data_IF_995404918671
#
_entry.id   IF_995404918671
#
_cell.length_a   1.000
_cell.length_b   1.000
_cell.length_c   1.000
_cell.angle_alpha   90.00
_cell.angle_beta   90.00
_cell.angle_gamma   90.00
#
_symmetry.space_group_name_H-M   'P 1'
#
loop_
_entity.id
_entity.type
_entity.pdbx_description
1 polymer ?
#
# COMPACT_ATOMS: atom_id res chain seq x y z
N UNK A 1 -9.96 16.98 -3.19
CA UNK A 1 -10.40 15.55 -2.62
C UNK A 1 -11.47 15.64 -1.86
N UNK A 2 -12.01 14.60 -1.28
CA UNK A 2 -13.66 14.40 -0.97
C UNK A 2 -13.01 14.31 0.92
N UNK A 3 -13.78 15.23 1.55
CA UNK A 3 -13.45 14.77 2.73
C UNK A 3 -13.62 13.19 3.43
N UNK A 4 -13.97 12.48 2.66
CA UNK A 4 -14.23 10.75 3.10
C UNK A 4 -12.97 10.25 3.48
N UNK A 5 -11.55 10.32 3.24
CA UNK A 5 -10.67 10.31 3.51
C UNK A 5 -10.29 10.35 4.75
N UNK A 6 -10.65 11.63 5.54
CA UNK A 6 -10.05 11.71 6.91
C UNK A 6 -11.23 11.46 7.88
N UNK A 7 -12.26 10.57 7.46
CA UNK A 7 -13.87 10.13 8.24
C UNK A 7 -13.13 8.35 8.17
N UNK A 8 -12.22 8.16 7.27
CA UNK A 8 -12.01 6.54 7.35
C UNK A 8 -11.50 6.41 8.81
N UNK A 9 -11.63 5.01 9.21
CA UNK A 9 -10.68 4.95 10.05
C UNK A 9 -9.20 4.02 9.95
N UNK A 10 -8.58 3.63 10.97
CA UNK A 10 -6.65 2.70 10.15
C UNK A 10 -7.06 1.67 9.78
N UNK A 11 -8.06 1.26 9.74
CA UNK A 11 -8.30 -0.28 8.92
C UNK A 11 -8.63 -0.20 7.41
N UNK A 12 -9.69 0.63 7.26
CA UNK A 12 -10.28 0.90 6.08
C UNK A 12 -8.94 1.95 4.91
N UNK A 13 -8.34 2.88 5.85
CA UNK A 13 -6.97 3.39 5.40
C UNK A 13 -6.24 2.49 4.76
N UNK A 14 -5.62 1.20 5.43
CA UNK A 14 -4.70 0.53 4.96
C UNK A 14 -5.42 -0.29 4.20
N UNK A 15 -6.73 -0.67 4.09
CA UNK A 15 -7.65 -1.52 2.83
C UNK A 15 -7.68 -0.62 1.70
N UNK A 16 -7.88 0.49 1.67
CA UNK A 16 -7.65 1.57 0.43
C UNK A 16 -6.15 1.53 -0.33
N UNK A 17 -5.14 1.52 0.07
CA UNK A 17 -3.90 1.63 -0.41
C UNK A 17 -3.38 -0.08 -0.72
N UNK A 18 -4.15 -1.34 -0.21
CA UNK A 18 -3.94 -2.11 -0.48
C UNK A 18 -4.90 -2.78 -1.85
N UNK A 19 -6.02 -2.07 -2.11
CA UNK A 19 -6.88 -2.26 -3.73
C UNK A 19 -6.16 -1.09 -4.16
N UNK A 20 -5.07 -0.42 -3.79
CA UNK A 20 -4.70 0.39 -5.00
C UNK A 20 -3.51 -0.44 -5.55
N UNK A 21 -2.58 -1.34 -4.24
CA UNK A 21 -1.90 -2.39 -4.59
C UNK A 21 -2.14 -3.32 -5.79
N UNK A 22 -3.05 -4.01 -5.29
CA UNK A 22 -3.61 -4.88 -6.09
C UNK A 22 -4.21 -4.36 -7.64
N UNK A 23 -4.38 -3.17 -7.79
CA UNK A 23 -4.61 -2.69 -9.30
C UNK A 23 -3.48 -2.26 -10.01
N UNK A 24 -2.14 -1.76 -8.66
CA UNK A 24 -1.01 -1.84 -9.90
C UNK A 24 0.29 -2.74 -9.86
N UNK A 25 0.07 -3.18 -8.69
CA UNK A 25 0.46 -5.06 -9.07
C UNK A 25 0.04 -5.68 -10.36
N UNK A 26 -1.36 -5.53 -10.74
CA UNK A 26 -1.83 -6.10 -11.96
C UNK A 26 -0.92 -5.55 -13.28
N UNK A 27 -0.43 -4.71 -13.16
CA UNK A 27 0.58 -3.94 -14.49
C UNK A 27 2.17 -4.80 -14.07
N UNK A 28 2.49 -5.29 -13.68
CA UNK A 28 3.74 -6.16 -13.46
C UNK A 28 3.60 -7.85 -14.23
N UNK A 29 4.31 -8.41 -14.86
CA UNK A 29 4.27 -9.52 -15.67
C UNK A 29 4.13 -10.67 -14.68
N UNK A 30 3.24 -11.84 -14.78
CA UNK A 30 3.55 -13.27 -14.01
C UNK A 30 4.87 -13.70 -14.78
N UNK A 31 5.55 -13.19 -15.25
CA UNK A 31 6.72 -13.61 -15.31
C UNK A 31 8.11 -12.76 -15.12
N UNK A 32 7.99 -11.84 -13.99
CA UNK A 32 8.77 -10.96 -13.40
C UNK A 32 9.51 -11.81 -12.85
N UNK A 33 10.73 -11.71 -12.30
CA UNK A 33 11.43 -12.47 -11.69
C UNK A 33 11.00 -12.06 -9.95
N UNK A 34 10.88 -10.85 -9.87
CA UNK A 34 10.28 -10.37 -8.67
C UNK A 34 8.83 -10.39 -8.16
N UNK A 35 8.17 -11.23 -9.64
CA UNK A 35 6.94 -10.77 -8.97
C UNK A 35 6.20 -11.98 -8.26
N UNK A 36 6.95 -13.03 -7.69
CA UNK A 36 6.28 -13.81 -6.20
C UNK A 36 6.82 -13.29 -5.06
N UNK A 37 7.82 -12.59 -5.08
CA UNK A 37 8.21 -12.37 -3.75
C UNK A 37 7.41 -11.06 -3.57
N UNK A 38 7.10 -10.05 -4.62
CA UNK A 38 5.55 -8.90 -4.12
C UNK A 38 4.56 -8.95 -3.97
N UNK A 39 4.11 -10.36 -4.90
CA UNK A 39 3.00 -10.74 -4.48
C UNK A 39 2.59 -11.44 -2.84
N UNK A 40 3.60 -12.25 -2.44
CA UNK A 40 4.13 -12.26 -1.00
C UNK A 40 3.86 -10.99 0.06
N UNK A 41 4.44 -10.18 -0.72
CA UNK A 41 4.47 -8.97 0.25
C UNK A 41 3.24 -8.05 0.44
N UNK A 42 2.52 -8.40 -0.48
CA UNK A 42 1.32 -7.74 -0.52
C UNK A 42 0.24 -9.06 0.62
N UNK A 43 0.60 -9.87 0.12
CA UNK A 43 -0.31 -11.15 0.99
C UNK A 43 0.01 -10.89 2.56
N UNK A 44 1.13 -10.46 3.13
CA UNK A 44 1.56 -9.99 4.58
C UNK A 44 0.96 -9.03 4.78
N UNK A 45 0.90 -8.13 4.07
CA UNK A 45 0.00 -6.76 4.51
C UNK A 45 -1.23 -7.34 4.28
N UNK A 46 -2.27 -8.05 3.30
CA UNK A 46 -3.39 -8.20 3.55
C UNK A 46 -3.74 -8.78 4.93
N UNK A 47 -2.74 -9.87 5.86
CA UNK A 47 -2.70 -10.40 6.72
C UNK A 47 -2.46 -9.31 7.75
N UNK A 48 -2.04 -8.36 7.86
CA UNK A 48 -1.56 -7.89 8.68
C UNK A 48 -3.02 -7.03 9.41
N UNK A 49 -4.17 -6.85 8.66
CA UNK A 49 -5.48 -6.50 8.65
C UNK A 49 -6.17 -7.40 10.00
N UNK A 50 -5.85 -8.44 10.08
CA UNK A 50 -6.43 -9.82 10.53
C UNK A 50 -5.93 -9.88 11.87
N UNK A 51 -4.67 -10.76 11.53
CA UNK A 51 -3.49 -10.86 12.49
C UNK A 51 -2.72 -9.37 13.12
N UNK A 52 -3.00 -9.26 14.26
CA UNK A 52 -2.61 -8.74 15.37
C UNK A 52 -1.29 -9.08 15.86
N UNK A 53 -1.01 -9.97 15.72
CA UNK A 53 0.70 -10.29 15.60
C UNK A 53 1.88 -9.82 14.24
N UNK A 54 1.26 -9.60 13.51
CA UNK A 54 1.90 -8.88 12.56
C UNK A 54 1.99 -7.42 12.91
N UNK A 55 3.57 -7.55 12.73
CA UNK A 55 3.97 -6.24 13.54
C UNK A 55 4.47 -4.82 12.09
N UNK A 56 4.62 -3.69 12.70
CA UNK A 56 5.77 -2.73 11.99
C UNK A 56 6.85 -3.23 11.47
N UNK A 57 7.58 -3.45 12.59
CA UNK A 57 9.03 -4.73 11.99
C UNK A 57 8.64 -5.50 10.80
N UNK A 58 7.91 -6.41 10.87
CA UNK A 58 7.38 -7.58 10.02
C UNK A 58 7.34 -6.69 8.46
N UNK A 59 6.06 -5.70 8.53
CA UNK A 59 5.95 -5.07 7.36
C UNK A 59 7.28 -4.02 7.14
N UNK A 60 7.76 -3.49 7.67
CA UNK A 60 9.50 -2.72 7.25
C UNK A 60 10.01 -3.59 6.36
N UNK A 61 10.48 -5.32 7.01
CA UNK A 61 11.65 -6.32 6.22
C UNK A 61 10.66 -6.26 4.78
N UNK A 62 9.44 -5.90 4.64
CA UNK A 62 9.20 -6.10 2.98
C UNK A 62 9.39 -4.82 2.22
N UNK A 63 10.37 -3.80 2.70
CA UNK A 63 10.60 -2.55 2.48
C UNK A 63 12.13 -2.28 2.19
N UNK A 64 12.40 -2.94 3.38
CA UNK A 64 14.07 -3.07 3.95
C UNK A 64 14.89 -4.41 4.25
N UNK A 65 15.04 -5.56 3.87
CA UNK A 65 15.07 -7.22 4.21
C UNK A 65 16.77 -7.07 3.94
N UNK A 66 17.44 -7.44 5.10
CA UNK A 66 18.42 -7.80 5.27
C UNK A 66 19.60 -8.73 4.02
N UNK A 67 18.91 -9.65 2.95
CA UNK A 67 19.15 -10.34 2.36
C UNK A 67 18.84 -9.65 1.09
N UNK A 68 18.52 -8.51 0.80
CA UNK A 68 18.48 -7.33 -0.80
C UNK A 68 17.18 -7.92 -1.43
N UNK A 69 16.02 -8.77 -1.08
CA UNK A 69 14.96 -9.46 -1.65
C UNK A 69 13.87 -8.44 -1.21
N UNK A 70 13.25 -7.36 -1.33
CA UNK A 70 12.42 -6.66 -1.12
C UNK A 70 11.86 -5.39 -2.23
N UNK A 71 10.85 -5.13 -1.67
CA UNK A 71 10.02 -3.82 -2.87
C UNK A 71 11.18 -2.99 -2.90
N UNK A 72 11.73 -2.25 -1.78
CA UNK A 72 12.77 -1.07 -1.95
C UNK A 72 13.79 -1.68 -2.99
N UNK A 73 14.55 -2.83 -2.94
CA UNK A 73 15.50 -3.23 -3.96
C UNK A 73 14.84 -3.58 -5.52
N UNK A 74 13.54 -3.69 -5.36
CA UNK A 74 12.69 -3.99 -6.44
C UNK A 74 12.66 -2.48 -7.45
N UNK A 75 12.73 -1.73 -6.50
CA UNK A 75 12.13 -0.53 -7.01
C UNK A 75 13.43 0.53 -7.64
N UNK A 76 14.62 0.34 -6.86
CA UNK A 76 16.08 0.57 -7.30
C UNK A 76 16.63 -0.26 -8.02
N UNK A 77 16.42 -1.37 -8.42
CA UNK A 77 17.21 -2.37 -9.45
C UNK A 77 16.56 -2.28 -11.11
N UNK A 78 15.56 -1.65 -10.61
CA UNK A 78 14.35 -2.16 -11.81
C UNK A 78 14.98 -0.87 -13.23
N UNK A 79 15.41 -1.18 -14.06
CA UNK A 79 15.86 -0.62 -15.36
C UNK A 79 14.72 0.15 -16.11
N UNK A 80 13.54 -0.68 -16.08
CA UNK A 80 12.45 0.52 -17.42
C UNK A 80 11.85 1.18 -16.26
N UNK A 81 11.44 2.51 -16.58
CA UNK A 81 11.42 3.80 -15.70
C UNK A 81 10.15 3.44 -15.08
N UNK A 82 8.36 2.88 -16.57
CA UNK A 82 7.57 2.40 -15.89
C UNK A 82 7.44 1.36 -14.86
N UNK A 83 8.12 0.52 -14.87
CA UNK A 83 8.11 -0.82 -13.87
C UNK A 83 8.83 -0.60 -12.64
N UNK A 84 9.50 0.51 -12.82
CA UNK A 84 10.31 1.32 -11.60
C UNK A 84 9.50 2.06 -10.64
N UNK A 85 8.80 3.40 -11.24
CA UNK A 85 7.58 3.72 -10.98
C UNK A 85 6.21 2.88 -10.63
N UNK A 86 6.13 1.90 -10.90
CA UNK A 86 4.91 0.79 -10.46
C UNK A 86 5.93 0.40 -9.09
N UNK A 87 7.06 0.14 -9.16
CA UNK A 87 7.31 -0.21 -7.84
C UNK A 87 7.47 0.60 -6.93
N UNK A 88 7.84 2.11 -7.07
CA UNK A 88 7.73 2.95 -6.37
C UNK A 88 6.77 3.25 -5.50
N UNK A 89 5.22 3.00 -6.20
CA UNK A 89 3.66 3.50 -5.93
C UNK A 89 3.61 2.14 -4.92
N UNK A 90 4.25 1.26 -5.35
CA UNK A 90 3.44 -0.66 -4.18
C UNK A 90 5.10 0.14 -2.76
N UNK A 91 5.61 0.32 -3.14
CA UNK A 91 6.59 0.68 -1.91
C UNK A 91 6.20 1.98 -0.87
N UNK A 92 5.69 3.32 -1.49
CA UNK A 92 4.63 3.63 -0.89
C UNK A 92 3.22 3.39 -0.06
N UNK A 93 2.97 2.18 -0.45
CA UNK A 93 1.67 1.81 0.12
C UNK A 93 2.10 0.52 1.22
N UNK A 94 3.05 0.00 1.26
CA UNK A 94 4.03 -0.65 2.03
C UNK A 94 3.98 0.44 3.51
N UNK A 95 4.71 1.64 3.08
CA UNK A 95 5.59 2.17 3.78
C UNK A 95 4.36 2.77 4.62
N UNK A 96 3.17 3.09 3.62
CA UNK A 96 2.12 3.42 4.92
C UNK A 96 1.46 2.33 5.43
N UNK A 97 1.38 1.19 5.69
CA UNK A 97 0.99 0.21 6.28
C UNK A 97 2.08 -0.12 7.47
N UNK A 98 2.80 -0.20 6.85
CA UNK A 98 4.14 -0.16 8.20
C UNK A 98 3.79 0.97 9.06
N UNK A 99 4.20 2.04 8.64
CA UNK A 99 3.88 3.42 9.15
C UNK A 99 2.62 3.09 10.24
N UNK A 100 1.78 2.93 9.93
CA UNK A 100 0.58 2.68 10.55
C UNK A 100 0.46 1.66 11.86
N UNK A 101 1.04 0.71 11.37
CA UNK A 101 1.36 -0.40 12.69
C UNK A 101 2.14 0.05 13.67
N UNK A 102 3.55 0.77 13.42
CA UNK A 102 4.30 1.67 14.16
C UNK A 102 3.17 2.64 14.95
N UNK A 103 2.93 3.48 14.36
CA UNK A 103 1.71 4.74 14.99
C UNK A 103 0.84 3.97 15.93
N UNK A 104 0.03 2.55 15.86
CA UNK A 104 -0.64 2.18 16.50
C UNK A 104 0.05 1.30 17.49
N UNK A 105 1.13 0.67 17.80
CA UNK A 105 2.16 -0.20 19.00
C UNK A 105 2.70 1.15 19.73
N UNK A 106 2.22 2.55 19.45
CA UNK A 106 2.66 3.56 20.21
C UNK A 106 5.07 3.52 20.31
N UNK A 107 5.15 3.40 19.50
CA UNK A 107 7.15 3.74 18.97
C UNK A 107 7.70 4.70 19.42
N UNK A 108 8.48 4.91 19.69
CA UNK A 108 8.85 6.60 19.82
C UNK A 108 9.46 6.48 18.56
N UNK A 109 10.29 5.90 18.11
CA UNK A 109 10.88 6.30 16.90
C UNK A 109 10.91 5.09 15.88
N UNK A 110 10.70 5.67 14.92
CA UNK A 110 10.61 5.13 13.17
C UNK A 110 11.74 4.73 12.70
N UNK A 111 11.58 3.47 12.28
CA UNK A 111 12.62 3.69 10.91
C UNK A 111 12.86 5.20 10.42
N UNK A 112 14.41 5.54 9.52
CA UNK A 112 14.65 6.69 8.66
C UNK A 112 13.83 6.37 7.69
N UNK A 113 13.20 5.50 6.83
CA UNK A 113 12.15 5.46 5.56
C UNK A 113 10.95 5.46 5.97
N UNK A 114 10.39 5.70 6.93
CA UNK A 114 9.13 6.26 7.21
C UNK A 114 8.62 7.56 7.92
N UNK A 115 9.61 8.25 8.46
CA UNK A 115 10.19 9.34 9.05
C UNK A 115 9.08 10.43 8.38
N UNK A 116 8.64 10.47 6.81
CA UNK A 116 8.45 11.37 6.17
C UNK A 116 7.09 11.14 6.41
N UNK A 117 6.44 9.72 6.21
CA UNK A 117 5.06 9.55 6.04
C UNK A 117 4.12 10.27 7.31
N UNK A 118 3.28 10.16 6.68
CA UNK A 118 2.00 10.67 7.94
C UNK A 118 0.78 10.89 7.35
N UNK A 119 -0.78 11.43 8.33
CA UNK A 119 -1.81 10.87 7.67
C UNK A 119 -1.82 12.29 6.51
N UNK A 120 -1.30 12.88 6.53
CA UNK A 120 -1.53 13.87 5.34
C UNK A 120 -0.45 13.42 4.18
N UNK A 121 0.60 12.68 4.08
CA UNK A 121 1.31 12.15 2.92
C UNK A 121 0.45 11.08 2.12
N UNK A 122 -1.04 11.13 2.35
CA UNK A 122 -1.91 10.16 1.77
C UNK A 122 -2.64 10.87 0.67
N UNK A 123 -2.64 12.53 0.53
CA UNK A 123 -3.01 13.51 0.25
C UNK A 123 -2.17 13.32 -1.10
N UNK A 124 -0.63 13.61 -1.11
CA UNK A 124 0.32 13.41 -2.22
C UNK A 124 0.42 12.05 -2.38
N UNK A 125 0.33 11.31 -2.19
CA UNK A 125 0.08 9.78 -2.21
C UNK A 125 -1.34 9.42 -3.55
N UNK A 126 -2.28 9.84 -3.44
CA UNK A 126 -3.15 10.03 -4.08
C UNK A 126 -2.92 11.14 -5.31
N UNK A 127 -2.79 12.00 -5.30
CA UNK A 127 -2.45 13.03 -6.46
C UNK A 127 -1.59 11.89 -7.05
N UNK A 128 -0.55 11.49 -6.49
CA UNK A 128 0.83 11.04 -7.84
C UNK A 128 -0.12 9.91 -8.22
N UNK A 129 -0.51 9.30 -7.57
CA UNK A 129 -1.34 7.79 -7.93
C UNK A 129 -2.22 8.48 -9.56
N UNK A 130 -3.06 9.17 -9.43
CA UNK A 130 -3.82 10.19 -10.37
C UNK A 130 -3.11 10.73 -11.11
N UNK A 131 -2.46 11.47 -10.83
CA UNK A 131 -1.33 11.77 -11.87
C UNK A 131 -0.83 10.65 -13.03
N UNK A 132 -0.16 9.88 -12.58
CA UNK A 132 0.39 8.63 -12.95
C UNK A 132 -0.35 7.73 -14.40
N UNK A 133 -1.43 8.27 -14.37
CA UNK A 133 -2.35 7.33 -15.26
C UNK A 133 -2.46 6.10 -14.98
N UNK A 134 -2.19 5.43 -14.26
CA UNK A 134 -2.30 4.25 -13.94
C UNK A 134 -3.90 3.81 -13.34
N UNK A 135 -4.05 4.42 -12.58
CA UNK A 135 -5.71 4.76 -11.76
C UNK A 135 -6.62 6.06 -12.03
N UNK A 136 -7.50 5.55 -12.55
CA UNK A 136 -8.42 7.05 -12.86
C UNK A 136 -8.91 7.91 -11.37
N UNK A 137 -8.89 9.12 -11.12
CA UNK A 137 -9.47 9.79 -10.15
C UNK A 137 -10.84 9.11 -9.76
N UNK A 138 -11.65 9.11 -10.60
CA UNK A 138 -12.99 8.75 -10.79
C UNK A 138 -13.15 6.90 -10.02
N UNK A 139 -12.07 6.29 -10.50
CA UNK A 139 -11.88 4.84 -9.71
C UNK A 139 -11.59 5.14 -8.01
N UNK A 140 -10.71 6.05 -7.66
CA UNK A 140 -10.51 6.79 -6.60
C UNK A 140 -11.40 7.07 -5.84
N UNK A 141 -12.41 7.94 -5.78
CA UNK A 141 -13.26 8.76 -5.51
C UNK A 141 -14.31 7.58 -5.29
N UNK A 142 -14.52 6.35 -5.81
CA UNK A 142 -15.48 5.61 -6.11
C UNK A 142 -15.30 4.59 -4.66
N UNK A 143 -13.79 3.87 -4.73
CA UNK A 143 -13.43 3.04 -3.76
C UNK A 143 -13.40 3.94 -2.07
N UNK A 144 -13.09 5.50 -1.99
CA UNK A 144 -13.26 6.11 -0.82
C UNK A 144 -14.65 6.48 -0.57
N UNK A 145 -15.59 6.34 -1.45
CA UNK A 145 -17.14 6.24 -0.96
C UNK A 145 -17.39 4.98 -0.55
N UNK A 146 -17.16 3.77 -1.12
CA UNK A 146 -17.77 2.48 -0.72
C UNK A 146 -16.91 2.35 0.93
N UNK A 147 -15.74 2.17 0.98
CA UNK A 147 -14.72 2.33 1.98
C UNK A 147 -15.20 3.13 3.17
N UNK A 148 -15.88 4.48 2.76
CA UNK A 148 -16.67 5.26 3.75
C UNK A 148 -18.18 4.91 4.13
N UNK A 149 -18.84 3.74 3.75
CA UNK A 149 -20.14 3.01 4.11
C UNK A 149 -19.14 2.36 5.57
N UNK A 150 -19.92 2.74 6.60
CA UNK A 150 -19.12 1.25 7.78
C UNK A 150 -19.55 0.44 7.58
N UNK A 151 -20.73 -0.54 6.55
CA UNK A 151 -21.38 -1.85 6.47
C UNK A 151 -20.59 -2.37 5.16
N UNK A 152 -19.99 -1.91 4.66
CA UNK A 152 -18.89 -2.40 3.64
C UNK A 152 -18.09 -3.69 4.41
N UNK A 153 -18.27 -5.09 3.48
CA UNK A 153 -17.33 -5.84 4.31
C UNK A 153 -16.01 -5.40 3.50
N UNK A 154 -15.27 -5.39 4.16
CA UNK A 154 -13.72 -5.05 3.96
C UNK A 154 -12.65 -6.07 4.28
N UNK A 155 -13.47 -7.64 4.16
CA UNK A 155 -12.26 -8.58 4.19
C UNK A 155 -11.75 -9.04 2.20
N UNK A 156 -10.68 -9.09 1.95
CA UNK A 156 -9.59 -9.14 1.49
C UNK A 156 -10.71 -9.95 -0.15
N UNK A 157 -11.31 -10.82 0.09
CA UNK A 157 -12.40 -11.47 -1.14
C UNK A 157 -13.07 -10.50 -1.38
N UNK A 158 -13.78 -9.94 -0.61
CA UNK A 158 -14.96 -9.13 -1.50
C UNK A 158 -14.58 -7.67 -2.21
N UNK A 159 -13.67 -7.16 -1.56
CA UNK A 159 -12.45 -6.28 -2.22
C UNK A 159 -11.38 -6.12 -2.72
N UNK A 160 -10.79 -6.52 -3.13
CA UNK A 160 -9.21 -7.12 -3.98
C UNK A 160 -9.96 -6.89 -5.16
N UNK A 161 -11.00 -7.15 -6.06
CA UNK A 161 -11.46 -6.25 -6.99
C UNK A 161 -12.14 -4.83 -7.16
N UNK A 162 -12.37 -3.89 -6.47
CA UNK A 162 -13.03 -2.72 -6.33
C UNK A 162 -12.54 -2.01 -7.07
N UNK A 163 -11.51 -2.07 -7.67
CA UNK A 163 -10.86 -1.18 -8.97
C UNK A 163 -10.22 -2.09 -9.91
N UNK A 164 -10.62 -3.23 -10.02
CA UNK A 164 -10.32 -3.98 -11.19
C UNK A 164 -11.71 -4.25 -12.49
#
# INVERSE_FOLDING_TARGET
MNNTWMVLDDVRKRVFYLIVAEKIFSFINMNNSNYDEGRKAFDICWESLVDAKITGDDIYLLIDSPVYNDIGEFAQQEENPKKQEIWYILLDVIGYIAWNLYRKSGVKFLPQALESISEDSAFDFIRNLEESGYIKKEDVNNVLEILGDKNTDISKGNIKYMLL
#
